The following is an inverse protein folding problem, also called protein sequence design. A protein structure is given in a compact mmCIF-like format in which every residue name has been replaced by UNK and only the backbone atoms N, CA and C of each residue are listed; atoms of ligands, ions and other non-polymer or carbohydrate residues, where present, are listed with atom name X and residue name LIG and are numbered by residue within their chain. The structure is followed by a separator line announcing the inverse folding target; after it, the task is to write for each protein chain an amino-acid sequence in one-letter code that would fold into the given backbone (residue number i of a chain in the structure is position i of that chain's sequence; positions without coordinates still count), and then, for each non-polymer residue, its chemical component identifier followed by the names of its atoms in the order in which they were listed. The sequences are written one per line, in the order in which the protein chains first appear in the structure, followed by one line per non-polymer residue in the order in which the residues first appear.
data_IF_638124736102
#
_entry.id   IF_638124736102
#
_cell.length_a   1.000
_cell.length_b   1.000
_cell.length_c   1.000
_cell.angle_alpha   90.00
_cell.angle_beta   90.00
_cell.angle_gamma   90.00
#
_symmetry.space_group_name_H-M   'P 1'
#
loop_
_entity.id
_entity.type
_entity.pdbx_description
1 polymer ?
#
# COMPACT_ATOMS: atom_id res chain seq x y z
N UNK A 1 -4.51 -21.24 -78.93
CA UNK A 1 -4.14 -19.52 -78.38
C UNK A 1 -5.14 -19.47 -77.62
N UNK A 2 -5.09 -19.94 -76.34
CA UNK A 2 -5.85 -18.80 -75.15
C UNK A 2 -5.89 -19.79 -73.67
N UNK A 3 -5.11 -19.59 -73.04
CA UNK A 3 -4.56 -19.92 -72.01
C UNK A 3 -5.19 -19.26 -70.19
N UNK A 4 -5.51 -19.93 -69.19
CA UNK A 4 -5.36 -19.20 -67.95
C UNK A 4 -7.05 -18.80 -67.91
N UNK A 5 -7.97 -19.56 -66.65
CA UNK A 5 -8.52 -18.94 -65.71
C UNK A 5 -8.49 -20.42 -64.66
N UNK A 6 -8.38 -20.15 -63.60
CA UNK A 6 -9.10 -20.88 -62.26
C UNK A 6 -7.45 -21.58 -61.70
N UNK A 7 -6.65 -20.13 -60.93
CA UNK A 7 -5.69 -20.65 -60.24
C UNK A 7 -6.41 -21.37 -58.35
N UNK A 8 -6.29 -22.32 -58.24
CA UNK A 8 -6.30 -22.40 -56.98
C UNK A 8 -6.14 -21.44 -55.62
N UNK A 9 -7.43 -21.36 -54.83
CA UNK A 9 -7.51 -20.94 -53.53
C UNK A 9 -7.72 -21.81 -52.94
N UNK A 10 -6.72 -22.50 -52.60
CA UNK A 10 -6.40 -23.37 -50.69
C UNK A 10 -7.07 -22.44 -50.34
N UNK A 11 -7.85 -23.06 -48.96
CA UNK A 11 -8.50 -22.16 -48.10
C UNK A 11 -6.96 -22.23 -46.83
N UNK A 12 -7.21 -21.02 -45.92
CA UNK A 12 -5.83 -21.21 -45.30
C UNK A 12 -6.39 -22.01 -43.91
N UNK A 13 -5.03 -22.98 -44.02
CA UNK A 13 -5.04 -23.49 -42.57
C UNK A 13 -5.71 -23.14 -41.05
N UNK A 14 -6.25 -23.45 -40.44
CA UNK A 14 -6.64 -23.15 -38.92
C UNK A 14 -5.05 -22.77 -38.51
N UNK A 15 -5.00 -21.58 -37.55
CA UNK A 15 -3.69 -21.31 -37.27
C UNK A 15 -3.56 -22.35 -36.16
N UNK A 16 -2.89 -23.26 -35.78
CA UNK A 16 -3.41 -23.94 -34.36
C UNK A 16 -3.53 -23.07 -33.32
N UNK A 17 -4.08 -24.26 -33.04
CA UNK A 17 -4.63 -23.70 -31.26
C UNK A 17 -3.49 -23.38 -30.73
N UNK A 18 -3.43 -22.38 -29.74
CA UNK A 18 -2.01 -22.02 -28.70
C UNK A 18 -2.84 -22.40 -27.78
N UNK A 19 -2.07 -23.53 -27.36
CA UNK A 19 -2.28 -24.33 -25.88
C UNK A 19 -1.70 -23.36 -24.76
N UNK A 20 -2.26 -22.68 -23.98
CA UNK A 20 -1.83 -21.95 -22.77
C UNK A 20 -1.06 -22.81 -21.84
N UNK A 21 0.85 -22.56 -22.07
CA UNK A 21 1.62 -23.17 -21.54
C UNK A 21 0.96 -23.13 -19.81
N UNK A 22 0.91 -23.93 -19.16
CA UNK A 22 0.50 -23.52 -17.52
C UNK A 22 1.88 -23.79 -16.83
N UNK A 23 1.86 -22.19 -16.43
CA UNK A 23 3.00 -21.70 -15.60
C UNK A 23 2.63 -22.28 -14.22
N UNK A 24 3.94 -23.12 -13.50
CA UNK A 24 3.50 -22.87 -12.44
C UNK A 24 3.54 -21.62 -11.57
N UNK A 25 3.15 -22.08 -10.20
CA UNK A 25 2.89 -20.66 -9.25
C UNK A 25 4.13 -19.66 -9.20
N UNK A 26 5.21 -19.92 -8.81
CA UNK A 26 6.60 -19.89 -8.87
C UNK A 26 6.98 -18.57 -10.45
N UNK A 27 6.99 -19.13 -11.31
CA UNK A 27 6.74 -18.59 -12.72
C UNK A 27 5.77 -17.20 -12.83
N UNK A 28 4.15 -17.81 -12.90
CA UNK A 28 3.39 -16.90 -12.84
C UNK A 28 3.52 -15.30 -11.40
N UNK A 29 4.14 -15.71 -10.30
CA UNK A 29 4.43 -14.94 -9.53
C UNK A 29 5.77 -14.20 -10.04
N UNK A 30 6.67 -14.66 -10.91
CA UNK A 30 8.11 -14.19 -11.40
C UNK A 30 7.49 -13.29 -12.30
N UNK A 31 6.88 -13.64 -13.22
CA UNK A 31 6.68 -12.49 -14.48
C UNK A 31 5.74 -11.72 -14.15
N UNK A 32 4.85 -12.32 -12.89
CA UNK A 32 3.75 -10.60 -12.44
C UNK A 32 4.74 -9.95 -12.03
N UNK A 33 5.62 -9.85 -10.94
CA UNK A 33 6.07 -9.32 -9.57
C UNK A 33 6.86 -8.37 -10.79
N UNK A 34 7.61 -8.90 -11.76
CA UNK A 34 8.56 -8.31 -12.55
C UNK A 34 8.00 -7.14 -13.73
N UNK A 35 7.09 -7.80 -14.07
CA UNK A 35 6.45 -6.70 -14.98
C UNK A 35 5.38 -5.37 -14.55
N UNK A 36 5.45 -5.10 -13.14
CA UNK A 36 5.30 -4.01 -13.03
C UNK A 36 6.51 -3.47 -12.17
N UNK A 37 6.99 -3.99 -11.60
CA UNK A 37 8.27 -3.07 -10.76
C UNK A 37 9.12 -3.19 -11.42
N UNK A 38 9.50 -4.22 -12.96
CA UNK A 38 10.80 -2.90 -13.64
C UNK A 38 9.95 -1.67 -14.39
N UNK A 39 8.80 -1.69 -15.24
CA UNK A 39 8.56 -0.12 -15.45
C UNK A 39 8.89 0.65 -14.37
N UNK A 40 8.14 0.18 -13.52
CA UNK A 40 8.18 1.25 -12.52
C UNK A 40 9.79 2.06 -12.44
N UNK A 41 10.75 0.93 -12.04
CA UNK A 41 11.79 1.12 -12.03
C UNK A 41 12.70 1.92 -13.03
N UNK A 42 12.32 1.69 -14.14
CA UNK A 42 12.73 2.39 -15.61
C UNK A 42 12.32 3.87 -15.81
N UNK A 43 10.97 3.76 -15.39
CA UNK A 43 10.26 4.98 -15.54
C UNK A 43 11.20 6.23 -14.03
N UNK A 44 11.51 5.90 -13.07
CA UNK A 44 11.76 6.48 -11.91
C UNK A 44 13.41 6.91 -12.10
N UNK A 45 14.21 6.28 -13.61
CA UNK A 45 15.25 6.75 -13.68
C UNK A 45 16.44 7.17 -12.44
N UNK A 46 16.22 6.28 -11.71
CA UNK A 46 17.02 6.25 -10.53
C UNK A 46 17.50 5.36 -9.96
N UNK A 47 17.42 4.15 -10.93
CA UNK A 47 18.61 2.92 -11.11
C UNK A 47 19.00 2.17 -11.97
N UNK A 48 20.19 2.06 -11.77
CA UNK A 48 20.91 1.54 -13.42
C UNK A 48 20.66 0.31 -13.66
N UNK A 49 20.98 -0.58 -15.15
CA UNK A 49 20.05 -1.85 -15.24
C UNK A 49 20.98 -3.23 -14.81
N UNK A 50 22.11 -2.60 -13.60
CA UNK A 50 22.70 -3.80 -12.65
C UNK A 50 22.02 -3.87 -11.63
N UNK A 51 21.35 -2.59 -10.90
CA UNK A 51 20.87 -2.44 -10.04
C UNK A 51 19.23 -2.80 -9.96
N UNK A 52 18.51 -2.78 -11.41
CA UNK A 52 17.60 -2.96 -11.55
C UNK A 52 17.26 -4.58 -11.41
N UNK A 53 17.94 -5.40 -12.05
CA UNK A 53 18.67 -6.95 -12.49
C UNK A 53 18.82 -7.08 -10.79
N UNK A 54 19.34 -6.39 -10.01
CA UNK A 54 18.94 -7.77 -8.82
C UNK A 54 17.72 -7.27 -7.76
N UNK A 55 17.68 -6.56 -8.31
CA UNK A 55 16.32 -5.80 -7.29
C UNK A 55 14.65 -6.91 -8.19
N UNK A 56 14.89 -7.43 -9.24
CA UNK A 56 14.11 -8.37 -10.23
C UNK A 56 14.11 -9.84 -9.49
N UNK A 57 16.06 -9.76 -9.45
CA UNK A 57 16.00 -11.19 -8.98
C UNK A 57 15.70 -11.54 -7.63
N UNK A 58 15.72 -10.21 -7.05
CA UNK A 58 15.26 -10.55 -5.34
C UNK A 58 14.08 -10.71 -5.44
N UNK A 59 12.92 -10.40 -6.22
CA UNK A 59 11.46 -10.90 -6.49
C UNK A 59 11.37 -12.22 -6.69
N UNK A 60 12.25 -12.39 -8.02
CA UNK A 60 11.67 -14.08 -8.25
C UNK A 60 12.50 -15.08 -7.48
N UNK A 61 13.66 -14.79 -6.72
CA UNK A 61 14.65 -15.98 -5.55
C UNK A 61 13.72 -15.78 -4.46
N UNK A 62 12.94 -14.82 -4.15
CA UNK A 62 12.95 -14.33 -2.66
C UNK A 62 11.30 -14.35 -2.31
N UNK A 63 10.60 -13.75 -3.41
CA UNK A 63 8.89 -12.84 -3.23
C UNK A 63 8.27 -14.27 -3.81
N UNK A 64 8.03 -14.37 -4.80
CA UNK A 64 7.46 -15.17 -5.83
C UNK A 64 7.19 -16.39 -4.82
N UNK A 65 7.88 -17.67 -4.72
CA UNK A 65 7.19 -18.53 -3.79
C UNK A 65 6.87 -17.97 -2.58
N UNK A 66 6.57 -16.76 -2.03
CA UNK A 66 5.94 -16.83 -0.68
C UNK A 66 4.56 -16.42 -1.07
N UNK A 67 4.16 -15.70 -2.65
CA UNK A 67 2.93 -15.43 -2.66
C UNK A 67 1.76 -16.40 -2.82
N UNK A 68 2.12 -17.84 -2.76
CA UNK A 68 1.20 -19.11 -2.74
C UNK A 68 0.82 -19.58 -3.88
N UNK A 69 -0.94 -20.09 -4.19
CA UNK A 69 -1.18 -20.78 -5.24
C UNK A 69 -1.46 -19.69 -6.60
N UNK A 70 -1.59 -20.18 -7.70
CA UNK A 70 -1.68 -19.56 -8.87
C UNK A 70 -3.45 -18.47 -8.28
N UNK A 71 -3.05 -17.06 -8.73
CA UNK A 71 -4.86 -16.86 -8.61
C UNK A 71 -5.80 -17.72 -9.25
N UNK A 72 -6.09 -18.46 -9.82
CA UNK A 72 -7.18 -19.18 -10.38
C UNK A 72 -7.01 -20.38 -9.32
N UNK A 73 -6.27 -20.62 -8.53
CA UNK A 73 -6.65 -21.80 -7.15
C UNK A 73 -7.16 -21.14 -6.21
N UNK A 74 -7.79 -22.32 -5.65
CA UNK A 74 -8.23 -21.83 -4.14
C UNK A 74 -7.08 -21.46 -3.20
N UNK A 75 -7.52 -20.40 -2.51
CA UNK A 75 -7.16 -19.38 -1.53
C UNK A 75 -8.08 -18.84 -0.61
N UNK A 76 -7.07 -18.54 0.48
CA UNK A 76 -7.50 -16.90 1.34
C UNK A 76 -7.84 -16.01 0.51
N UNK A 77 -8.79 -15.16 0.45
CA UNK A 77 -8.64 -13.59 0.20
C UNK A 77 -7.73 -12.87 0.73
N UNK A 78 -6.55 -12.14 0.18
CA UNK A 78 -5.88 -10.98 0.35
C UNK A 78 -6.65 -9.44 0.65
N UNK A 79 -6.10 -8.85 1.29
CA UNK A 79 -6.54 -7.77 2.00
C UNK A 79 -6.11 -6.71 2.52
N UNK A 80 -4.20 -7.10 1.70
CA UNK A 80 -3.80 -5.71 1.96
C UNK A 80 -4.30 -4.54 0.97
N UNK A 81 -4.82 -4.68 0.02
CA UNK A 81 -5.51 -4.14 -1.05
C UNK A 81 -6.87 -4.24 -1.39
N UNK A 82 -7.82 -2.89 -2.13
CA UNK A 82 -8.85 -3.21 -2.59
C UNK A 82 -9.24 -4.09 -3.98
N UNK A 83 -8.07 -4.45 -4.01
CA UNK A 83 -8.31 -5.56 -5.22
C UNK A 83 -8.39 -7.58 -5.03
N UNK A 84 -8.31 -7.76 -4.21
CA UNK A 84 -8.03 -8.68 -3.54
C UNK A 84 -6.32 -9.69 -4.32
N UNK A 85 -5.15 -8.58 -3.87
CA UNK A 85 -3.70 -8.84 -4.12
C UNK A 85 -3.18 -9.03 -3.37
N UNK A 86 -1.59 -9.57 -2.84
CA UNK A 86 -1.08 -9.86 -1.80
C UNK A 86 0.01 -8.56 -2.32
N UNK A 87 -0.12 -7.83 -3.29
CA UNK A 87 1.13 -6.59 -3.30
C UNK A 87 0.97 -5.48 -4.10
N UNK A 88 1.55 -4.58 -3.21
CA UNK A 88 1.26 -2.83 -3.55
C UNK A 88 2.56 -2.72 -3.82
N UNK A 89 3.07 -2.59 -5.08
CA UNK A 89 3.99 -1.26 -5.15
C UNK A 89 3.63 0.10 -4.99
N UNK A 90 4.62 0.84 -4.81
CA UNK A 90 4.48 2.45 -4.25
C UNK A 90 5.36 3.24 -5.16
N UNK A 91 5.25 4.28 -5.16
CA UNK A 91 6.19 5.33 -6.02
C UNK A 91 6.44 6.17 -4.76
N UNK A 92 7.69 6.52 -4.51
CA UNK A 92 8.29 7.35 -3.35
C UNK A 92 8.48 8.79 -4.06
N UNK A 93 7.53 9.88 -4.32
CA UNK A 93 7.66 11.27 -4.80
C UNK A 93 7.68 12.40 -3.94
N UNK A 94 9.09 12.20 -3.95
CA UNK A 94 9.84 13.40 -3.06
C UNK A 94 10.68 14.41 -3.99
N UNK A 95 10.71 15.88 -2.83
CA UNK A 95 11.15 16.61 -3.80
C UNK A 95 12.03 16.91 -4.20
N UNK A 96 13.02 16.36 -3.72
CA UNK A 96 14.36 16.39 -3.15
C UNK A 96 14.88 14.46 -3.64
N UNK A 97 16.05 14.32 -4.86
CA UNK A 97 16.54 13.39 -4.87
C UNK A 97 15.52 12.74 -6.57
N UNK A 98 15.89 11.26 -6.44
CA UNK A 98 15.41 10.49 -7.69
C UNK A 98 14.55 9.88 -6.97
N UNK A 99 12.68 9.73 -7.60
CA UNK A 99 11.65 9.01 -7.28
C UNK A 99 12.20 7.45 -6.82
N UNK A 100 11.61 6.98 -5.81
CA UNK A 100 12.14 5.47 -5.48
C UNK A 100 10.85 4.21 -5.91
N UNK A 101 10.66 3.57 -6.04
CA UNK A 101 9.99 1.89 -5.64
C UNK A 101 10.11 1.71 -4.59
N UNK A 102 8.92 1.10 -4.76
CA UNK A 102 8.55 0.08 -2.94
C UNK A 102 7.76 -0.84 -3.30
N UNK A 103 7.66 -1.97 -2.24
CA UNK A 103 6.66 -2.78 -2.74
C UNK A 103 6.02 -3.55 -1.10
N UNK A 104 4.74 -3.36 -0.64
CA UNK A 104 4.36 -4.13 0.00
C UNK A 104 4.04 -5.35 -0.48
N UNK A 105 3.37 -6.63 0.52
CA UNK A 105 3.26 -8.04 0.76
C UNK A 105 2.34 -8.37 1.68
N UNK A 106 1.35 -8.97 1.31
CA UNK A 106 0.47 -9.47 2.38
C UNK A 106 1.44 -10.92 2.85
N UNK A 107 1.69 -11.78 3.72
CA UNK A 107 1.99 -12.91 4.26
C UNK A 107 0.88 -13.64 3.88
N UNK A 108 1.41 -14.43 3.42
CA UNK A 108 -0.11 -15.21 2.28
C UNK A 108 -0.24 -16.83 4.01
N UNK A 109 -1.55 -16.35 4.40
CA UNK A 109 -1.79 -17.33 5.30
C UNK A 109 -1.86 -19.26 4.77
N UNK A 110 -1.80 -20.04 6.08
CA UNK A 110 -2.21 -20.78 5.30
C UNK A 110 -3.47 -21.57 5.46
N UNK A 111 -4.22 -22.70 4.74
CA UNK A 111 -4.84 -23.06 4.21
C UNK A 111 -5.73 -23.44 5.61
N UNK A 112 -7.52 -23.59 5.69
CA UNK A 112 -7.73 -24.09 6.70
C UNK A 112 -8.59 -23.49 7.82
N UNK A 113 -8.62 -21.96 7.64
CA UNK A 113 -8.98 -21.10 8.63
C UNK A 113 -9.25 -21.44 9.98
N UNK A 114 -10.05 -21.39 11.10
CA UNK A 114 -10.03 -21.60 12.19
C UNK A 114 -10.05 -22.88 12.43
N UNK A 115 -10.31 -23.86 11.61
CA UNK A 115 -10.23 -24.92 12.04
C UNK A 115 -8.34 -25.57 11.70
N UNK A 116 -7.50 -24.39 10.86
CA UNK A 116 -6.69 -24.80 10.31
C UNK A 116 -5.35 -24.85 11.70
N UNK A 117 -4.13 -25.84 11.04
CA UNK A 117 -3.09 -25.50 11.91
C UNK A 117 -2.55 -24.02 12.80
N UNK A 118 -2.93 -23.31 11.98
CA UNK A 118 -2.11 -22.00 12.13
C UNK A 118 -3.59 -20.71 11.48
N UNK A 119 -4.55 -20.52 12.43
CA UNK A 119 -5.78 -20.49 12.38
C UNK A 119 -5.62 -18.49 11.33
N UNK A 120 -4.90 -18.42 12.51
CA UNK A 120 -4.83 -16.13 12.41
C UNK A 120 -3.27 -16.37 10.98
N UNK A 121 -2.19 -16.96 10.98
CA UNK A 121 -1.54 -17.15 10.05
C UNK A 121 -0.05 -16.48 10.51
N UNK A 122 0.11 -16.56 12.13
CA UNK A 122 1.17 -15.96 13.28
C UNK A 122 2.52 -16.77 13.08
N UNK A 123 1.92 -18.25 12.78
CA UNK A 123 3.49 -19.06 12.54
C UNK A 123 4.05 -19.01 11.46
N UNK A 124 3.08 -19.36 10.72
CA UNK A 124 3.71 -18.64 8.84
C UNK A 124 4.04 -17.42 9.11
N UNK A 125 3.44 -16.32 9.19
CA UNK A 125 4.26 -14.61 9.29
C UNK A 125 5.65 -14.89 10.11
N UNK A 126 6.12 -15.47 11.25
CA UNK A 126 7.20 -15.90 11.84
C UNK A 126 8.31 -16.38 10.64
N UNK A 127 7.79 -17.63 10.17
CA UNK A 127 8.94 -18.11 9.74
C UNK A 127 9.15 -16.74 8.21
N UNK A 128 8.35 -16.73 7.63
CA UNK A 128 8.45 -15.80 5.84
C UNK A 128 9.21 -14.49 7.04
N UNK A 129 8.74 -13.94 7.88
CA UNK A 129 9.35 -12.36 8.33
C UNK A 129 11.02 -12.81 8.50
N UNK A 130 11.18 -13.84 9.29
CA UNK A 130 12.53 -14.14 9.65
C UNK A 130 13.40 -14.56 8.43
N UNK A 131 12.67 -15.15 7.28
CA UNK A 131 13.56 -15.61 6.22
C UNK A 131 13.89 -14.30 5.52
N UNK A 132 13.20 -13.20 4.97
CA UNK A 132 13.12 -12.11 4.21
C UNK A 132 14.47 -11.12 5.27
N UNK A 133 14.61 -11.20 6.43
CA UNK A 133 15.13 -10.10 7.35
C UNK A 133 16.56 -11.28 7.01
N UNK A 134 16.84 -12.84 6.91
CA UNK A 134 18.39 -13.29 6.51
C UNK A 134 18.81 -12.80 5.71
N UNK A 135 17.70 -12.86 4.35
CA UNK A 135 17.86 -12.88 3.14
C UNK A 135 18.43 -10.89 2.76
N UNK A 136 17.59 -10.50 3.60
CA UNK A 136 17.93 -8.93 3.34
C UNK A 136 18.81 -8.05 3.97
N UNK A 137 19.60 -9.21 4.75
CA UNK A 137 20.45 -8.49 6.26
C UNK A 137 19.77 -7.67 7.41
N UNK A 138 18.41 -7.65 7.24
CA UNK A 138 17.73 -6.83 8.23
C UNK A 138 18.02 -7.52 9.77
N UNK A 139 18.21 -6.35 11.07
CA UNK A 139 18.40 -6.71 12.10
C UNK A 139 17.23 -7.29 12.93
N UNK A 140 17.23 -8.37 13.68
CA UNK A 140 15.67 -8.60 13.81
C UNK A 140 15.21 -8.54 15.34
N UNK A 141 16.13 -8.09 15.88
CA UNK A 141 15.74 -7.71 17.95
C UNK A 141 14.24 -6.98 18.30
N UNK A 142 14.37 -6.27 17.41
CA UNK A 142 13.08 -5.45 17.02
C UNK A 142 11.63 -6.33 16.78
N UNK A 143 11.90 -7.20 15.68
CA UNK A 143 11.01 -7.23 14.50
C UNK A 143 10.66 -9.01 15.78
N UNK A 144 11.46 -9.78 16.05
CA UNK A 144 11.14 -10.96 17.07
C UNK A 144 10.90 -10.24 18.59
N UNK A 145 10.40 -9.38 19.44
CA UNK A 145 10.06 -8.63 20.16
C UNK A 145 8.87 -8.19 19.57
N UNK A 146 8.56 -7.26 18.68
CA UNK A 146 7.20 -7.19 18.83
C UNK A 146 5.79 -8.38 17.83
N UNK A 147 6.91 -9.58 17.20
CA UNK A 147 6.22 -10.76 16.83
C UNK A 147 5.73 -11.16 18.31
N UNK A 148 6.40 -11.48 19.25
CA UNK A 148 6.11 -12.03 20.45
C UNK A 148 5.05 -10.97 21.30
N UNK A 149 5.12 -9.87 21.36
CA UNK A 149 4.40 -9.07 22.24
C UNK A 149 2.77 -8.67 21.35
N UNK A 150 2.89 -9.10 19.89
CA UNK A 150 1.60 -8.30 19.24
C UNK A 150 1.19 -9.92 18.45
N UNK A 151 1.51 -11.06 18.59
CA UNK A 151 0.67 -12.00 17.99
C UNK A 151 0.87 -13.04 19.33
N UNK A 152 -0.70 -13.65 19.09
CA UNK A 152 -1.12 -14.72 19.84
C UNK A 152 -0.19 -15.49 20.51
N UNK A 153 -0.35 -15.97 22.07
CA UNK A 153 0.18 -16.93 22.85
C UNK A 153 -0.68 -18.40 21.86
N UNK A 154 0.11 -19.26 22.03
CA UNK A 154 -0.71 -20.75 21.73
C UNK A 154 -2.11 -20.70 22.56
N UNK A 155 -1.99 -20.80 23.65
CA UNK A 155 -3.50 -20.69 24.42
C UNK A 155 -4.56 -19.94 24.27
N UNK A 156 -3.86 -18.28 23.79
CA UNK A 156 -4.96 -16.93 23.32
C UNK A 156 -5.10 -17.62 22.09
N UNK A 157 -4.76 -18.30 21.28
CA UNK A 157 -5.06 -18.72 20.16
C UNK A 157 -6.11 -19.84 19.72
N UNK A 158 -5.77 -20.75 20.80
CA UNK A 158 -6.90 -21.77 20.94
C UNK A 158 -8.29 -21.09 21.54
N UNK A 159 -8.14 -20.20 22.38
CA UNK A 159 -9.32 -19.57 23.30
C UNK A 159 -9.86 -18.63 22.04
N UNK A 160 -9.37 -18.02 20.94
CA UNK A 160 -10.08 -17.16 20.41
C UNK A 160 -10.17 -17.85 18.96
N UNK A 161 -9.91 -19.02 18.64
CA UNK A 161 -9.98 -19.17 16.76
C UNK A 161 -11.11 -19.24 16.29
N UNK A 162 -12.31 -19.25 17.27
CA UNK A 162 -13.53 -19.36 16.32
C UNK A 162 -14.28 -17.66 17.02
N UNK A 163 -13.34 -17.13 17.58
CA UNK A 163 -14.36 -15.67 18.41
C UNK A 163 -13.55 -14.83 17.37
N UNK A 164 -12.53 -14.66 17.08
CA UNK A 164 -12.26 -13.82 15.88
C UNK A 164 -11.90 -13.69 14.01
N UNK A 165 -11.79 -12.71 13.60
CA UNK A 165 -11.75 -12.87 12.08
C UNK A 165 -10.29 -13.85 11.95
N UNK A 166 -10.37 -14.43 10.83
CA UNK A 166 -9.55 -15.43 9.89
C UNK A 166 -8.90 -14.53 9.23
N UNK A 167 -9.79 -13.64 8.24
CA UNK A 167 -9.18 -12.91 7.21
C UNK A 167 -8.20 -12.31 6.83
N UNK A 168 -8.27 -11.47 8.15
CA UNK A 168 -7.22 -10.49 8.69
C UNK A 168 -5.82 -11.20 8.59
N UNK A 169 -4.73 -10.24 7.91
CA UNK A 169 -2.98 -11.20 7.78
C UNK A 169 -2.83 -10.78 9.21
N UNK A 170 -1.75 -11.42 9.64
CA UNK A 170 -1.38 -10.91 11.20
C UNK A 170 0.16 -9.88 10.41
N UNK A 171 0.67 -10.05 9.69
CA UNK A 171 1.42 -9.22 9.28
C UNK A 171 1.77 -8.92 7.24
N UNK A 172 2.00 -7.41 7.27
CA UNK A 172 2.66 -7.31 5.74
C UNK A 172 4.14 -6.60 5.92
N UNK A 173 4.59 -7.04 5.14
CA UNK A 173 6.07 -7.12 5.05
C UNK A 173 6.18 -5.77 3.74
N UNK A 174 7.30 -4.77 3.59
CA UNK A 174 7.68 -4.14 2.49
C UNK A 174 9.03 -3.61 2.41
N UNK A 175 9.21 -3.46 1.11
CA UNK A 175 10.69 -3.31 1.10
C UNK A 175 11.06 -2.11 -0.16
N UNK A 176 11.95 -1.62 0.77
CA UNK A 176 12.06 0.27 -0.20
C UNK A 176 13.54 -0.19 -0.87
N UNK A 177 13.37 -0.10 -2.07
CA UNK A 177 14.52 -0.20 -3.09
C UNK A 177 15.68 1.00 -3.06
N UNK A 178 16.62 1.06 -2.36
CA UNK A 178 17.55 1.84 -2.58
C UNK A 178 19.05 1.26 -3.33
N UNK A 179 19.70 2.28 -4.31
CA UNK A 179 20.48 1.27 -5.16
C UNK A 179 20.42 0.21 -5.42
N UNK A 180 21.36 -0.85 -4.43
CA UNK A 180 21.25 -2.74 -4.47
C UNK A 180 20.64 -3.04 -3.14
N UNK A 181 19.98 -2.09 -2.55
CA UNK A 181 19.92 -2.42 -1.16
C UNK A 181 18.22 -2.60 -1.21
N UNK A 182 17.94 -3.83 -0.09
CA UNK A 182 16.47 -3.76 -0.13
C UNK A 182 16.31 -3.63 1.37
N UNK A 183 15.58 -2.70 1.65
CA UNK A 183 15.24 -2.07 3.39
C UNK A 183 14.14 -2.93 3.46
N UNK A 184 14.20 -3.32 4.07
CA UNK A 184 12.96 -4.55 4.95
C UNK A 184 12.36 -3.50 5.52
N UNK A 185 10.57 -3.80 5.79
CA UNK A 185 9.68 -2.85 6.64
C UNK A 185 8.86 -3.92 7.21
N UNK A 186 8.63 -4.22 8.13
CA UNK A 186 7.17 -5.01 8.82
C UNK A 186 6.35 -4.02 9.44
N UNK A 187 5.10 -4.35 9.43
CA UNK A 187 3.67 -3.79 9.66
C UNK A 187 2.96 -5.03 10.74
N UNK A 188 2.77 -4.86 12.04
CA UNK A 188 2.59 -6.32 12.82
C UNK A 188 0.85 -5.55 12.99
N UNK A 189 -0.21 -6.61 12.71
CA UNK A 189 -1.44 -5.97 13.26
C UNK A 189 -2.03 -6.54 14.28
N UNK A 190 -2.32 -5.31 15.24
CA UNK A 190 -2.42 -5.65 16.48
C UNK A 190 -3.78 -5.98 16.98
N UNK A 191 -4.39 -6.00 16.28
CA UNK A 191 -6.09 -6.10 16.20
C UNK A 191 -6.47 -7.05 17.44
N UNK A 192 -5.72 -8.77 17.10
CA UNK A 192 -6.87 -10.05 17.65
C UNK A 192 -5.71 -9.60 18.40
N UNK A 193 -4.28 -9.61 18.93
CA UNK A 193 -3.87 -9.57 20.54
C UNK A 193 -4.20 -8.09 21.60
N UNK A 194 -5.00 -7.24 20.75
CA UNK A 194 -5.79 -6.28 21.41
C UNK A 194 -6.90 -6.84 21.81
N UNK A 195 -7.85 -7.59 21.59
CA UNK A 195 -9.24 -8.02 21.64
C UNK A 195 -9.03 -9.31 22.42
N UNK A 196 -7.78 -10.23 22.07
CA UNK A 196 -7.56 -11.03 23.24
C UNK A 196 -7.30 -10.68 24.69
N UNK A 197 -6.52 -9.83 25.08
CA UNK A 197 -6.05 -8.86 26.13
C UNK A 197 -7.47 -8.49 26.50
N UNK A 198 -8.25 -8.21 26.25
CA UNK A 198 -9.60 -6.97 26.57
C UNK A 198 -9.35 -5.57 26.47
N UNK A 199 -8.49 -5.50 25.40
CA UNK A 199 -8.16 -3.71 25.03
C UNK A 199 -9.40 -2.97 24.66
N UNK A 200 -9.46 -1.91 25.38
CA UNK A 200 -10.69 -1.24 24.39
C UNK A 200 -10.78 -0.63 22.95
N UNK A 201 -9.36 -0.59 22.74
CA UNK A 201 -8.65 -0.34 21.18
C UNK A 201 -7.32 -1.16 20.73
N UNK A 202 -6.93 -1.20 19.85
CA UNK A 202 -5.41 -1.80 19.15
C UNK A 202 -4.75 -0.58 19.62
N UNK A 203 -5.28 0.37 19.22
CA UNK A 203 -4.07 1.92 19.61
C UNK A 203 -4.04 1.91 20.63
N UNK A 204 -4.81 1.79 21.73
CA UNK A 204 -4.49 1.96 23.24
C UNK A 204 -3.26 0.81 23.75
N UNK A 205 -4.03 -0.45 23.21
CA UNK A 205 -3.22 -1.89 23.13
C UNK A 205 -1.55 -1.28 22.60
N UNK A 206 -1.30 -1.27 21.71
CA UNK A 206 -0.09 -0.70 20.88
C UNK A 206 0.55 0.75 21.71
N UNK A 207 0.17 1.26 21.90
CA UNK A 207 0.62 2.27 23.21
C UNK A 207 1.08 2.33 24.42
N UNK A 208 0.74 0.79 24.74
CA UNK A 208 0.75 0.61 26.47
C UNK A 208 2.40 -0.75 25.87
N UNK A 209 1.62 -1.07 25.18
CA UNK A 209 2.75 -2.48 24.59
C UNK A 209 4.29 -1.57 23.88
N UNK A 210 4.34 -0.54 23.18
CA UNK A 210 5.69 0.24 22.81
C UNK A 210 5.94 0.80 23.93
N UNK A 211 5.98 1.50 24.95
CA UNK A 211 6.67 1.38 26.32
C UNK A 211 6.94 0.43 27.27
N UNK A 212 7.09 -0.60 26.57
CA UNK A 212 7.83 -1.81 26.96
C UNK A 212 8.64 -2.43 26.02
N UNK A 213 9.13 -1.38 25.13
CA UNK A 213 10.16 -2.48 23.89
C UNK A 213 11.59 -1.61 24.50
N UNK A 214 12.12 -2.41 24.47
CA UNK A 214 14.01 -2.67 24.49
C UNK A 214 14.84 -2.47 23.15
N UNK A 215 15.42 -1.46 22.47
CA UNK A 215 15.83 -0.27 23.66
C UNK A 215 14.28 1.08 23.00
N UNK A 216 13.97 2.01 24.39
CA UNK A 216 13.52 3.35 23.98
C UNK A 216 11.84 3.24 24.46
N UNK A 217 11.59 2.15 25.09
CA UNK A 217 10.04 2.07 25.35
C UNK A 217 9.42 3.55 25.86
N UNK A 218 10.44 3.63 26.84
CA UNK A 218 10.18 4.96 27.93
C UNK A 218 9.52 6.23 27.40
N UNK A 219 10.41 6.76 26.59
CA UNK A 219 10.25 7.77 25.59
C UNK A 219 8.94 8.21 24.80
N UNK A 220 8.20 7.02 24.24
CA UNK A 220 7.01 6.75 23.69
C UNK A 220 5.84 7.45 24.35
N UNK A 221 6.00 7.68 25.81
CA UNK A 221 4.62 8.06 26.09
C UNK A 221 3.33 8.57 25.72
N UNK A 222 3.08 10.03 25.28
CA UNK A 222 2.59 10.69 25.07
C UNK A 222 2.02 11.31 23.83
N UNK A 223 0.85 11.00 23.42
CA UNK A 223 0.22 11.65 21.89
C UNK A 223 -0.55 11.14 21.17
N UNK A 224 -1.23 9.85 21.60
CA UNK A 224 -1.90 9.10 20.15
C UNK A 224 -3.38 8.87 20.90
N UNK A 225 -4.14 9.82 20.50
CA UNK A 225 -5.59 9.16 20.38
C UNK A 225 -6.25 9.65 19.26
N UNK A 226 -6.81 9.01 18.28
CA UNK A 226 -7.05 9.11 16.82
C UNK A 226 -8.29 8.19 16.72
N UNK A 227 -9.20 9.71 15.85
CA UNK A 227 -10.68 9.40 15.75
C UNK A 227 -11.00 9.01 14.37
N UNK A 228 -12.03 8.24 13.76
CA UNK A 228 -12.06 7.34 12.85
C UNK A 228 -13.01 8.63 11.87
N UNK A 229 -12.75 9.91 11.68
CA UNK A 229 -13.48 11.10 10.74
C UNK A 229 -12.50 11.22 9.72
N UNK A 230 -12.80 11.68 8.48
CA UNK A 230 -12.60 11.69 7.32
C UNK A 230 -12.24 13.83 6.81
N UNK A 231 -12.39 14.54 8.36
CA UNK A 231 -12.82 15.99 7.57
C UNK A 231 -10.78 16.23 7.98
N UNK A 232 -10.70 17.94 7.58
CA UNK A 232 -9.89 18.42 7.60
C UNK A 232 -9.33 18.81 8.86
N UNK A 233 -10.31 18.88 9.71
CA UNK A 233 -10.74 19.23 11.10
C UNK A 233 -9.27 18.39 11.97
N UNK A 234 -10.03 16.85 11.65
CA UNK A 234 -9.23 15.69 12.41
C UNK A 234 -7.92 15.28 11.40
N UNK A 235 -7.90 15.94 10.43
CA UNK A 235 -6.67 15.54 9.48
C UNK A 235 -5.57 16.85 10.48
N UNK A 236 -5.83 17.65 10.80
CA UNK A 236 -5.55 19.03 11.16
C UNK A 236 -4.43 18.65 12.77
N UNK A 237 -5.58 18.33 13.12
CA UNK A 237 -5.69 17.73 14.75
C UNK A 237 -4.76 16.60 14.76
N UNK A 238 -4.76 15.68 14.39
CA UNK A 238 -4.15 14.70 14.07
C UNK A 238 -2.38 14.76 13.86
N UNK A 239 -2.39 15.75 12.86
CA UNK A 239 -0.73 16.36 12.30
C UNK A 239 -0.40 16.69 13.36
N UNK A 240 -0.68 17.73 14.16
CA UNK A 240 -0.29 18.37 15.32
C UNK A 240 -0.64 17.77 16.65
N UNK A 241 -1.07 16.46 16.91
CA UNK A 241 -1.28 15.76 18.24
C UNK A 241 -1.74 16.81 19.05
N UNK A 242 -2.94 16.69 18.08
CA UNK A 242 -3.81 18.03 19.53
C UNK A 242 -3.30 18.74 19.37
N UNK A 243 -2.75 19.76 18.74
CA UNK A 243 -1.93 21.22 19.29
C UNK A 243 -1.13 20.83 20.21
N UNK A 244 -0.10 19.80 20.33
CA UNK A 244 0.90 19.92 21.11
C UNK A 244 2.40 19.94 19.93
N UNK A 245 2.12 19.73 18.78
CA UNK A 245 3.10 20.19 17.52
C UNK A 245 3.01 21.49 17.28
N UNK A 246 3.51 22.61 17.66
CA UNK A 246 3.46 23.79 17.58
C UNK A 246 4.55 24.60 16.34
N UNK A 247 5.48 23.86 16.61
CA UNK A 247 6.88 24.26 15.63
C UNK A 247 6.45 24.96 14.07
N UNK A 248 7.32 25.57 13.86
CA UNK A 248 7.34 26.21 12.35
C UNK A 248 7.55 24.73 10.84
N UNK A 249 7.93 23.74 11.35
CA UNK A 249 7.51 22.75 10.39
C UNK A 249 6.46 22.08 10.93
N UNK A 250 5.83 21.43 11.65
CA UNK A 250 4.74 21.27 12.17
C UNK A 250 3.40 21.84 11.25
N UNK A 251 3.16 23.38 11.39
CA UNK A 251 2.66 24.39 11.58
C UNK A 251 2.69 24.31 9.67
N UNK A 252 3.72 24.17 8.81
CA UNK A 252 4.35 24.30 7.84
C UNK A 252 3.31 23.08 6.84
N UNK A 253 4.00 21.44 7.44
CA UNK A 253 3.10 20.82 6.87
C UNK A 253 1.80 20.70 6.80
N UNK A 254 0.88 21.28 8.27
CA UNK A 254 -0.56 21.25 8.55
C UNK A 254 -1.14 22.42 6.97
N UNK A 255 -0.17 23.41 6.66
CA UNK A 255 -1.02 24.74 5.88
C UNK A 255 -0.49 24.40 4.59
N UNK A 256 0.37 23.28 3.71
CA UNK A 256 0.69 22.66 2.84
C UNK A 256 -0.36 21.35 2.50
N UNK A 257 -1.01 20.48 3.49
CA UNK A 257 -1.86 19.63 3.34
C UNK A 257 -3.16 20.18 3.30
N UNK A 258 -3.22 20.96 3.55
CA UNK A 258 -5.05 22.03 3.41
C UNK A 258 -4.81 22.14 2.22
N UNK A 259 -3.89 22.79 1.69
CA UNK A 259 -3.62 23.05 -0.11
C UNK A 259 -3.91 22.19 -1.21
N UNK A 260 -3.39 21.08 -0.10
CA UNK A 260 -3.46 19.50 -1.00
C UNK A 260 -4.85 19.03 -1.00
N UNK A 261 -5.67 19.61 0.65
CA UNK A 261 -6.98 18.59 0.91
C UNK A 261 -7.60 18.71 -0.45
N UNK A 262 -8.21 19.46 -1.10
CA UNK A 262 -9.52 19.39 -2.08
C UNK A 262 -8.57 18.34 -3.00
N UNK A 263 -7.39 18.17 -3.72
CA UNK A 263 -7.20 17.29 -4.52
C UNK A 263 -7.42 15.93 -4.22
N UNK A 264 -6.83 15.76 -2.94
CA UNK A 264 -6.59 14.49 -2.55
C UNK A 264 -7.78 14.03 -2.44
N UNK A 265 -9.47 14.46 -1.83
CA UNK A 265 -10.26 14.56 -1.75
C UNK A 265 -11.14 13.97 -3.02
N UNK A 266 -10.31 15.28 -4.11
CA UNK A 266 -10.98 14.92 -5.59
C UNK A 266 -12.70 15.78 -5.42
N UNK A 267 -12.35 16.78 -4.40
CA UNK A 267 -13.76 17.70 -4.63
C UNK A 267 -14.35 18.54 -5.85
N UNK A 268 -15.47 17.86 -6.12
CA UNK A 268 -16.33 18.92 -6.96
C UNK A 268 -16.97 19.92 -6.87
N UNK A 269 -17.07 20.96 -7.62
CA UNK A 269 -18.09 21.96 -6.87
C UNK A 269 -19.31 21.57 -6.29
N UNK A 270 -19.93 21.56 -5.52
CA UNK A 270 -21.47 21.56 -5.26
C UNK A 270 -21.62 19.74 -4.59
N UNK A 271 -20.45 19.58 -3.99
CA UNK A 271 -20.43 18.10 -3.53
C UNK A 271 -20.36 17.99 -2.10
N UNK A 272 -19.97 19.28 -1.88
CA UNK A 272 -19.50 19.70 -0.24
C UNK A 272 -19.46 21.34 0.29
N UNK A 273 -19.32 21.45 1.31
CA UNK A 273 -19.01 23.04 1.38
C UNK A 273 -18.27 23.95 0.98
N UNK A 274 -18.60 24.79 0.38
CA UNK A 274 -17.66 25.86 -0.38
C UNK A 274 -16.59 26.39 0.72
N UNK A 275 -15.33 26.36 0.35
CA UNK A 275 -14.40 26.03 1.74
C UNK A 275 -14.24 27.71 1.51
N UNK A 276 -14.37 28.68 0.75
CA UNK A 276 -14.68 30.56 0.66
C UNK A 276 -15.47 31.12 1.26
N UNK A 277 -17.29 30.36 0.81
CA UNK A 277 -18.07 30.76 1.28
C UNK A 277 -18.43 30.39 3.10
N UNK A 278 -18.25 29.01 2.90
CA UNK A 278 -18.81 27.88 4.14
C UNK A 278 -17.27 27.94 5.18
N UNK A 279 -16.33 28.04 5.16
CA UNK A 279 -15.09 27.86 5.78
C UNK A 279 -15.43 27.08 7.08
N UNK A 280 -16.15 27.01 8.27
CA UNK A 280 -16.13 26.35 9.30
C UNK A 280 -16.59 25.23 8.90
N UNK A 281 -17.94 24.77 8.24
CA UNK A 281 -18.55 24.02 7.29
C UNK A 281 -17.32 22.68 6.63
N UNK A 282 -16.66 23.51 6.15
CA UNK A 282 -15.93 22.95 4.83
C UNK A 282 -14.69 21.67 6.27
N UNK A 283 -14.44 22.54 7.20
CA UNK A 283 -13.42 22.13 7.86
C UNK A 283 -13.61 20.55 8.69
N UNK A 284 -15.32 20.06 9.15
CA UNK A 284 -15.71 19.75 9.17
C UNK A 284 -16.88 18.47 8.56
N UNK A 285 -16.54 18.67 7.08
CA UNK A 285 -16.98 18.10 6.12
C UNK A 285 -16.70 16.81 6.36
N UNK A 286 -16.86 15.57 6.12
CA UNK A 286 -17.06 14.41 5.96
C UNK A 286 -17.41 13.67 4.73
N UNK A 287 -16.50 13.79 3.76
CA UNK A 287 -17.10 13.45 2.51
C UNK A 287 -17.68 11.82 2.91
N UNK A 288 -18.54 11.68 2.11
CA UNK A 288 -19.31 9.97 1.64
C UNK A 288 -18.27 8.56 1.22
N UNK A 289 -18.01 7.72 2.17
CA UNK A 289 -17.12 6.45 1.26
C UNK A 289 -17.67 6.13 0.38
N UNK A 290 -16.96 6.23 -1.29
CA UNK A 290 -17.65 5.53 -2.30
C UNK A 290 -18.17 4.24 -2.31
N UNK A 291 -17.27 3.45 -1.63
CA UNK A 291 -17.09 1.81 -1.36
C UNK A 291 -17.49 1.56 -0.02
N UNK A 292 -18.88 0.49 0.19
CA UNK A 292 -18.35 0.84 1.44
C UNK A 292 -18.51 -1.16 2.00
N UNK A 293 -17.93 -1.14 2.73
CA UNK A 293 -17.72 -2.66 3.91
C UNK A 293 -16.06 -3.01 3.40
N UNK A 294 -14.92 -1.84 2.72
CA UNK A 294 -13.75 -2.14 2.88
C UNK A 294 -12.89 -2.09 4.12
N UNK A 295 -12.10 -2.79 4.29
CA UNK A 295 -11.17 -2.31 5.45
C UNK A 295 -10.57 -1.08 5.28
N UNK A 296 -10.58 -0.60 4.25
CA UNK A 296 -9.33 0.37 3.76
C UNK A 296 -10.41 1.41 3.35
N UNK A 297 -10.54 1.89 4.50
CA UNK A 297 -11.66 3.24 4.84
C UNK A 297 -10.76 4.12 5.58
N UNK A 298 -11.43 5.31 5.28
CA UNK A 298 -11.23 6.37 6.43
C UNK A 298 -9.80 6.58 6.59
N UNK A 299 -9.33 8.03 6.94
CA UNK A 299 -8.15 8.71 6.93
C UNK A 299 -7.45 7.94 7.71
N UNK A 300 -5.93 7.30 7.27
CA UNK A 300 -4.86 6.83 8.24
C UNK A 300 -3.52 7.47 8.51
N UNK A 301 -3.07 7.87 9.33
CA UNK A 301 -1.79 8.21 10.22
C UNK A 301 -0.62 7.12 10.67
N UNK A 302 0.67 7.92 10.80
CA UNK A 302 1.47 7.25 10.97
C UNK A 302 2.31 8.12 11.92
N UNK A 303 2.94 7.73 13.52
CA UNK A 303 3.80 8.53 13.60
C UNK A 303 5.13 7.54 13.79
N UNK A 304 5.75 8.57 12.86
CA UNK A 304 7.31 7.55 12.50
C UNK A 304 8.17 8.50 14.19
N UNK A 305 9.08 7.36 14.33
CA UNK A 305 9.58 7.20 16.08
C UNK A 305 11.21 7.07 15.40
N UNK A 306 12.39 8.09 15.46
CA UNK A 306 12.99 8.00 15.29
C UNK A 306 14.35 8.29 15.91
N UNK A 307 15.13 7.39 17.47
CA UNK A 307 15.52 7.83 18.29
C UNK A 307 17.16 8.44 18.22
N UNK A 308 17.44 8.51 16.94
CA UNK A 308 18.87 9.36 16.81
C UNK A 308 17.87 10.97 16.17
N UNK A 309 16.68 11.00 16.41
CA UNK A 309 16.26 12.26 15.59
C UNK A 309 15.43 12.93 16.93
N UNK A 310 15.24 14.16 17.68
CA UNK A 310 14.41 14.73 18.33
C UNK A 310 13.39 14.84 17.55
N UNK A 311 12.05 14.48 18.16
CA UNK A 311 11.03 14.84 17.80
C UNK A 311 10.00 13.43 17.07
N UNK A 312 8.58 13.89 16.56
CA UNK A 312 7.82 12.90 15.92
C UNK A 312 7.61 12.96 14.80
N UNK A 313 7.58 12.19 13.66
CA UNK A 313 7.33 13.02 12.44
C UNK A 313 6.48 12.18 11.78
N UNK A 314 5.22 12.50 11.52
CA UNK A 314 3.63 12.46 11.30
C UNK A 314 3.65 12.61 9.60
N UNK A 315 2.66 11.05 9.03
CA UNK A 315 2.32 11.02 7.69
C UNK A 315 0.72 10.74 7.75
N UNK A 316 -0.05 11.71 7.02
CA UNK A 316 -1.34 11.16 6.61
C UNK A 316 -1.21 10.02 5.52
N UNK A 317 -2.30 9.26 5.26
CA UNK A 317 -2.89 8.79 3.94
C UNK A 317 -4.67 8.88 3.64
N UNK A 318 -4.36 9.05 2.21
CA UNK A 318 -5.77 9.42 1.96
C UNK A 318 -6.35 8.19 1.23
N UNK A 319 -7.18 7.51 1.36
CA UNK A 319 -7.45 6.77 0.17
C UNK A 319 -8.26 7.13 -1.03
N UNK A 320 -7.30 7.29 -1.80
CA UNK A 320 -7.51 7.86 -3.24
C UNK A 320 -8.63 7.36 -3.93
N UNK A 321 -8.21 6.06 -4.03
CA UNK A 321 -9.62 4.98 -4.54
C UNK A 321 -11.26 5.11 -3.98
N UNK A 322 -11.42 5.61 -2.71
CA UNK A 322 -12.59 6.03 -2.56
C UNK A 322 -12.83 7.40 -3.06
N UNK A 323 -12.52 8.63 -3.63
CA UNK A 323 -12.53 9.55 -3.95
C UNK A 323 -12.57 10.00 -5.26
N UNK A 324 -12.25 8.99 -5.95
CA UNK A 324 -12.06 8.93 -7.82
C UNK A 324 -12.61 7.66 -8.13
N UNK A 325 -13.46 8.13 -9.00
CA UNK A 325 -14.49 7.22 -9.33
C UNK A 325 -13.98 6.04 -10.92
N UNK A 326 -13.31 6.48 -11.14
CA UNK A 326 -12.16 5.68 -12.48
C UNK A 326 -10.57 5.84 -12.07
N UNK A 327 -9.54 4.66 -12.77
CA UNK A 327 -8.54 5.08 -12.97
C UNK A 327 -7.89 6.51 -13.31
N UNK A 328 -8.49 6.67 -14.36
CA UNK A 328 -8.01 8.22 -15.15
C UNK A 328 -8.07 9.51 -14.62
N UNK A 329 -9.48 9.79 -13.29
CA UNK A 329 -9.31 10.34 -12.16
C UNK A 329 -8.56 10.37 -11.08
N UNK A 330 -8.02 9.29 -11.23
CA UNK A 330 -6.74 8.99 -9.96
C UNK A 330 -5.56 9.63 -10.51
N UNK A 331 -5.42 9.17 -11.46
CA UNK A 331 -4.13 9.68 -12.35
C UNK A 331 -4.11 11.08 -12.90
N UNK A 332 -4.77 12.06 -13.08
CA UNK A 332 -5.42 12.88 -13.19
C UNK A 332 -5.20 13.81 -11.82
N UNK A 333 -5.83 13.30 -10.90
CA UNK A 333 -5.99 14.09 -9.53
C UNK A 333 -4.26 13.75 -9.00
N UNK A 334 -3.31 12.63 -8.91
CA UNK A 334 -2.09 12.70 -8.29
C UNK A 334 -1.14 13.43 -9.54
N UNK A 335 -1.53 13.80 -10.78
CA UNK A 335 -1.02 14.96 -11.77
C UNK A 335 -1.05 16.09 -10.69
N UNK A 336 -2.09 16.41 -10.73
CA UNK A 336 -2.67 17.82 -10.22
C UNK A 336 -1.63 18.22 -8.73
N UNK A 337 -1.73 17.55 -8.04
CA UNK A 337 -1.72 17.21 -6.35
C UNK A 337 0.30 17.47 -6.76
N UNK A 338 1.23 16.59 -7.37
CA UNK A 338 2.25 16.86 -7.87
C UNK A 338 2.76 18.28 -8.50
N UNK A 339 1.81 18.41 -9.22
CA UNK A 339 1.75 20.15 -10.09
C UNK A 339 1.90 21.15 -8.43
N UNK A 340 0.95 20.84 -8.28
CA UNK A 340 0.37 21.95 -6.96
C UNK A 340 2.02 21.73 -5.76
N UNK A 341 2.68 20.69 -6.10
CA UNK A 341 3.78 20.46 -5.06
C UNK A 341 5.18 21.64 -6.05
N UNK A 342 4.44 21.68 -7.38
CA UNK A 342 5.93 22.27 -8.05
C UNK A 342 7.08 20.44 -8.55
N UNK A 343 6.31 19.92 -8.33
CA UNK A 343 7.12 18.30 -8.58
C UNK A 343 7.22 17.86 -10.25
N UNK A 344 7.94 17.54 -10.73
CA UNK A 344 8.38 17.32 -12.26
C UNK A 344 7.66 16.34 -12.52
N UNK A 345 7.35 15.67 -11.44
CA UNK A 345 6.47 14.11 -12.30
C UNK A 345 4.75 14.58 -12.81
N UNK A 346 4.50 15.70 -11.99
CA UNK A 346 2.97 16.34 -12.25
C UNK A 346 3.47 17.08 -13.39
N UNK A 347 4.24 18.10 -13.38
CA UNK A 347 4.35 18.85 -14.75
C UNK A 347 4.44 18.79 -16.09
N UNK A 348 5.13 17.36 -15.86
CA UNK A 348 5.66 17.07 -17.35
C UNK A 348 4.77 15.30 -17.43
N UNK A 349 3.92 14.94 -16.67
CA UNK A 349 2.69 14.05 -16.88
C UNK A 349 3.45 12.57 -16.67
N UNK A 350 4.77 12.28 -16.11
CA UNK A 350 5.33 11.39 -15.77
C UNK A 350 4.71 10.22 -15.15
N UNK A 351 3.71 10.85 -13.89
CA UNK A 351 3.21 9.71 -12.73
C UNK A 351 2.56 8.40 -14.06
N UNK A 352 1.70 9.41 -14.62
CA UNK A 352 0.13 8.53 -15.23
C UNK A 352 1.61 7.90 -16.53
N UNK A 353 2.12 8.53 -17.32
CA UNK A 353 3.33 7.78 -18.38
C UNK A 353 3.63 6.38 -17.10
N UNK A 354 4.01 6.56 -16.07
CA UNK A 354 5.16 5.44 -15.18
C UNK A 354 4.02 4.40 -15.31
N UNK A 355 2.95 4.99 -14.18
CA UNK A 355 1.57 3.75 -13.87
C UNK A 355 1.35 3.35 -15.18
N UNK A 356 0.81 3.73 -16.38
CA UNK A 356 0.60 3.44 -17.66
C UNK A 356 1.75 1.96 -18.10
N UNK A 357 3.05 2.53 -18.01
CA UNK A 357 3.72 1.87 -18.30
C UNK A 357 3.77 0.62 -17.52
N UNK A 358 3.39 0.31 -16.60
CA UNK A 358 3.52 -1.06 -15.26
C UNK A 358 1.93 -1.61 -15.42
N UNK A 359 1.09 -1.05 -15.83
CA UNK A 359 -0.40 -1.64 -15.04
C UNK A 359 -1.20 -1.89 -16.71
N UNK A 360 -0.84 -0.70 -17.61
CA UNK A 360 -1.45 -0.58 -18.73
C UNK A 360 -2.76 0.70 -18.48
N UNK A 361 -3.07 1.22 -19.23
CA UNK A 361 -4.13 2.50 -19.70
C UNK A 361 -5.70 2.18 -18.65
N UNK A 362 -6.17 2.77 -17.93
CA UNK A 362 -7.46 3.29 -17.40
C UNK A 362 -7.58 1.55 -16.61
N UNK A 363 -6.16 1.43 -15.71
CA UNK A 363 -6.41 -0.23 -15.05
C UNK A 363 -5.92 -0.09 -13.55
N UNK A 364 -5.69 0.75 -12.77
CA UNK A 364 -5.89 0.96 -11.51
C UNK A 364 -5.84 2.15 -11.08
N UNK A 365 -6.29 2.57 -9.75
CA UNK A 365 -6.60 3.46 -8.75
C UNK A 365 -5.47 3.51 -7.68
N UNK A 366 -4.87 4.32 -7.34
CA UNK A 366 -4.08 4.42 -6.04
C UNK A 366 -4.71 4.03 -4.55
N UNK A 367 -4.27 2.73 -3.75
CA UNK A 367 -5.26 2.51 -2.54
C UNK A 367 -4.50 4.10 -1.38
N UNK A 368 -4.17 4.48 -1.43
CA UNK A 368 -3.05 5.37 -0.91
C UNK A 368 -2.56 6.12 -1.22
N UNK A 369 -2.25 7.85 -0.79
CA UNK A 369 -1.73 8.59 -0.85
C UNK A 369 -1.27 9.12 0.03
N UNK A 370 0.21 8.96 0.68
CA UNK A 370 0.34 9.55 1.97
C UNK A 370 0.95 10.77 1.83
N UNK A 371 1.40 11.80 3.02
CA UNK A 371 2.11 12.85 2.60
C UNK A 371 2.89 12.64 4.02
N UNK A 372 3.71 13.30 4.02
CA UNK A 372 4.67 14.06 5.04
C UNK A 372 5.36 14.97 4.77
N UNK A 373 6.02 16.29 5.58
CA UNK A 373 6.66 17.51 5.65
C UNK A 373 7.74 17.55 6.30
N UNK A 374 8.79 17.56 5.80
CA UNK A 374 9.91 18.05 6.66
C UNK A 374 10.69 19.17 6.06
N UNK A 375 11.61 19.80 6.99
CA UNK A 375 12.43 21.23 6.80
C UNK A 375 13.32 21.05 5.89
N UNK A 376 13.64 20.07 5.71
CA UNK A 376 14.87 19.56 5.20
C UNK A 376 14.52 18.73 3.95
N UNK A 377 13.68 17.86 3.34
CA UNK A 377 13.43 17.35 2.58
C UNK A 377 12.50 17.83 1.80
N UNK A 378 11.77 18.77 2.24
CA UNK A 378 9.90 19.60 1.70
C UNK A 378 8.96 19.13 2.05
N UNK A 379 8.04 18.50 0.70
CA UNK A 379 7.07 17.75 0.71
C UNK A 379 7.75 16.39 0.32
N UNK A 380 6.66 15.40 1.04
CA UNK A 380 7.40 14.15 0.49
C UNK A 380 5.95 13.66 0.21
N UNK A 381 5.92 12.70 -0.82
CA UNK A 381 4.11 11.84 -0.62
C UNK A 381 5.09 10.24 -1.67
N UNK A 382 4.01 9.94 -1.15
CA UNK A 382 3.95 7.92 -1.62
C UNK A 382 2.36 7.73 -2.17
N UNK A 383 2.52 7.39 -3.56
CA UNK A 383 1.40 6.49 -4.09
C UNK A 383 1.38 5.22 -3.75
N UNK A 384 0.72 4.75 -3.69
CA UNK A 384 0.26 2.91 -3.49
C UNK A 384 -0.47 2.73 -4.43
N UNK A 385 -0.19 1.85 -5.12
CA UNK A 385 -0.50 1.07 -6.19
C UNK A 385 -1.29 -0.58 -6.28
N UNK A 386 -2.50 -0.93 -6.07
CA UNK A 386 -2.32 -1.92 -5.67
C UNK A 386 -1.89 -2.88 -7.34
N UNK A 387 -1.26 -4.29 -6.88
CA UNK A 387 -0.90 -5.08 -8.28
C UNK A 387 -2.29 -5.46 -8.68
N UNK A 388 -2.97 -5.50 -9.67
CA UNK A 388 -4.09 -6.10 -10.18
C UNK A 388 -4.01 -7.75 -11.15
N UNK A 389 -4.12 -8.82 -10.36
CA UNK A 389 -4.27 -9.94 -10.50
C UNK A 389 -5.34 -10.45 -11.97
N UNK A 390 -6.15 -9.87 -12.15
CA UNK A 390 -6.67 -9.72 -13.53
C UNK A 390 -6.00 -9.15 -14.65
N UNK A 391 -5.74 -10.05 -15.55
CA UNK A 391 -4.76 -8.99 -16.82
C UNK A 391 -5.74 -8.14 -17.91
N UNK A 392 -6.65 -9.02 -17.58
CA UNK A 392 -8.54 -8.47 -18.31
C UNK A 392 -9.33 -7.33 -17.88
N UNK A 393 -8.85 -7.20 -16.56
CA UNK A 393 -10.03 -6.23 -15.90
C UNK A 393 -10.14 -4.69 -15.96
N UNK A 394 -10.75 -4.17 -16.86
CA UNK A 394 -10.96 -2.60 -16.90
C UNK A 394 -11.73 -1.87 -16.08
N UNK A 395 -11.08 -0.86 -15.07
CA UNK A 395 -12.02 -0.24 -13.79
C UNK A 395 -12.92 1.14 -14.58
N UNK A 396 -14.44 0.12 -14.90
CA UNK A 396 -15.57 0.65 -15.51
C UNK A 396 -16.29 1.69 -14.00
N UNK A 397 -16.68 2.65 -14.06
CA UNK A 397 -17.58 3.71 -13.19
C UNK A 397 -18.75 2.48 -12.76
N UNK A 398 -18.66 2.09 -11.54
CA UNK A 398 -19.86 1.14 -10.91
C UNK A 398 -19.57 0.07 -10.80
N UNK A 399 -18.14 -0.58 -10.63
CA UNK A 399 -18.19 -1.81 -10.39
C UNK A 399 -16.90 -1.89 -9.58
N UNK A 400 -16.33 -2.90 -8.56
CA UNK A 400 -15.41 -3.07 -8.38
C UNK A 400 -15.28 -5.03 -8.68
N UNK A 401 -16.64 -5.29 -8.94
CA UNK A 401 -16.27 -6.91 -8.79
C UNK A 401 -15.53 -7.72 -10.34
N UNK A 402 -14.20 -7.34 -9.94
CA UNK A 402 -13.68 -8.01 -10.72
C UNK A 402 -14.46 -9.51 -11.40
N UNK A 403 -14.89 -9.59 -12.50
CA UNK A 403 -15.78 -10.59 -13.28
C UNK A 403 -15.21 -11.86 -13.45
#
# INVERSE_FOLDING_TARGET
MTAVVDAFISKPEPAPEVVPVKKTPHEFWSDYLCSIIEPLMQASGGYTREQQAKHLQFLTDHVAPTLGPLPSEPRATYTQTYVDSPFEPSLNLTSSGKVKVRYGLEVVKPPGGADGPDPFGEKRAREVLLQFAKVSGADTKWLSSAMDQFFLTPEETEDMRHKLPTFMPSSLLAFDLDATKTMMKVYIIAMRKAIASGSPSSNLFTLQALRRLEPWGEKLGPGLDVIADNSFAVASDVMTLGGRLTDETSLKRVEILRSLWPLLRNEKPGEGPDPVAEPEAWETWEKPERITGTPLSGLQYNVELNPSKPGLEMKSYVPLFQHNATAKESEESMEKILTKLDHEWGIYGKYSLAVRAAYGKDRVSPTFVSFSYSKSKGPYMSSYVPGVLDVGAEMKSGNWKYS
#
